data_IF_367274640545
#
_entry.id   IF_367274640545
#
_cell.length_a   1.000
_cell.length_b   1.000
_cell.length_c   1.000
_cell.angle_alpha   90.00
_cell.angle_beta   90.00
_cell.angle_gamma   90.00
#
_symmetry.space_group_name_H-M   'P 1'
#
loop_
_entity.id
_entity.type
_entity.pdbx_description
1 polymer ?
#
# COMPACT_ATOMS: atom_id res chain seq x y z
N UNK A 1 -0.84 13.92 4.10
CA UNK A 1 0.74 13.71 5.33
C UNK A 1 1.71 13.03 4.18
N UNK A 2 2.39 14.25 3.51
CA UNK A 2 4.33 13.90 2.70
C UNK A 2 5.15 12.91 3.45
N UNK A 3 5.70 11.57 2.95
CA UNK A 3 6.21 10.66 3.44
C UNK A 3 7.52 11.65 2.98
N UNK A 4 8.41 11.76 4.54
CA UNK A 4 9.41 12.83 4.10
C UNK A 4 10.26 12.00 2.71
N UNK A 5 10.94 12.99 1.76
CA UNK A 5 12.05 12.62 0.60
C UNK A 5 10.93 12.28 -0.64
N UNK A 6 9.45 12.43 -0.51
CA UNK A 6 8.54 12.15 -2.16
C UNK A 6 8.41 14.07 -2.39
N UNK A 7 8.92 14.44 -3.18
CA UNK A 7 8.17 15.72 -3.83
C UNK A 7 6.76 15.88 -3.74
N UNK A 8 6.15 16.92 -3.81
CA UNK A 8 4.67 17.07 -3.60
C UNK A 8 4.35 17.46 -5.05
N UNK A 9 4.20 16.14 -6.01
CA UNK A 9 3.93 16.34 -7.87
C UNK A 9 3.05 15.10 -7.92
N UNK A 10 2.08 15.50 -8.59
CA UNK A 10 0.94 14.35 -9.41
C UNK A 10 1.90 13.24 -10.10
N UNK A 11 2.29 13.46 -10.84
CA UNK A 11 2.96 12.58 -11.83
C UNK A 11 4.77 12.79 -12.11
N UNK A 12 5.88 11.49 -11.83
CA UNK A 12 7.27 11.81 -11.84
C UNK A 12 7.82 11.33 -13.03
N UNK A 13 8.71 11.75 -14.23
CA UNK A 13 9.42 11.48 -15.12
C UNK A 13 10.20 9.94 -14.45
N UNK A 14 10.20 9.50 -15.25
CA UNK A 14 11.22 8.07 -15.18
C UNK A 14 12.77 8.63 -14.95
N UNK A 15 13.13 9.70 -15.31
CA UNK A 15 14.29 10.12 -15.02
C UNK A 15 14.76 10.86 -13.30
N UNK A 16 13.52 11.20 -12.94
CA UNK A 16 13.43 11.41 -11.62
C UNK A 16 13.05 10.63 -10.77
N UNK A 17 12.31 9.49 -11.13
CA UNK A 17 12.37 8.29 -10.19
C UNK A 17 13.26 7.44 -10.56
N UNK A 18 14.32 7.52 -11.62
CA UNK A 18 15.24 6.77 -11.60
C UNK A 18 16.37 7.82 -10.49
N UNK A 19 16.42 8.64 -10.39
CA UNK A 19 17.34 9.69 -9.09
C UNK A 19 16.94 9.60 -7.97
N UNK A 20 15.76 9.45 -7.67
CA UNK A 20 14.86 8.90 -6.51
C UNK A 20 14.81 7.89 -6.04
N UNK A 21 15.10 6.52 -6.81
CA UNK A 21 15.47 5.10 -6.14
C UNK A 21 16.99 4.77 -6.62
N UNK A 22 17.81 6.03 -6.39
CA UNK A 22 18.93 5.36 -6.92
C UNK A 22 19.88 4.43 -8.22
N UNK A 23 18.72 4.16 -8.78
CA UNK A 23 19.35 3.19 -9.80
C UNK A 23 18.82 4.26 -11.49
N UNK A 24 19.60 3.27 -12.43
CA UNK A 24 19.35 3.35 -13.84
C UNK A 24 18.22 3.72 -14.30
N UNK A 25 17.89 4.18 -15.06
CA UNK A 25 16.35 4.12 -15.92
C UNK A 25 16.27 2.69 -16.21
N UNK A 26 17.10 2.06 -16.75
CA UNK A 26 16.56 0.77 -17.69
C UNK A 26 16.07 -0.15 -16.64
N UNK A 27 16.61 -0.01 -15.11
CA UNK A 27 16.24 -0.70 -14.07
C UNK A 27 15.37 -0.95 -13.60
N UNK A 28 14.34 0.60 -13.49
CA UNK A 28 13.26 0.82 -13.52
C UNK A 28 12.29 0.27 -14.39
N UNK A 29 12.60 0.42 -16.05
CA UNK A 29 11.51 -0.76 -17.02
C UNK A 29 12.30 -2.30 -16.65
N UNK A 30 13.22 -2.67 -16.34
CA UNK A 30 13.12 -4.01 -16.16
C UNK A 30 12.14 -4.32 -15.32
N UNK A 31 12.04 -3.79 -13.54
CA UNK A 31 10.80 -3.77 -12.35
C UNK A 31 9.63 -3.37 -12.87
N UNK A 32 9.71 -2.78 -14.22
CA UNK A 32 7.89 -2.81 -14.35
C UNK A 32 7.91 -3.42 -15.01
N UNK A 33 8.29 -4.58 -15.77
CA UNK A 33 8.27 -5.75 -16.42
C UNK A 33 8.08 -6.90 -15.29
N UNK A 34 9.08 -7.10 -14.85
CA UNK A 34 9.02 -8.16 -13.33
C UNK A 34 8.01 -7.86 -12.71
N UNK A 35 7.61 -6.87 -12.22
CA UNK A 35 6.07 -6.15 -11.13
C UNK A 35 4.92 -5.69 -11.93
N UNK A 36 4.76 -6.15 -13.03
CA UNK A 36 4.13 -6.08 -13.76
C UNK A 36 3.21 -4.12 -13.58
N UNK A 37 4.22 -3.53 -13.50
CA UNK A 37 3.79 -2.24 -13.42
C UNK A 37 3.68 -1.45 -14.50
N UNK A 38 2.24 -0.67 -14.92
CA UNK A 38 1.78 -0.17 -16.03
C UNK A 38 1.57 1.13 -15.81
N UNK A 39 3.26 2.06 -15.92
CA UNK A 39 3.17 3.27 -16.13
C UNK A 39 1.94 3.87 -17.37
N UNK A 40 2.03 5.25 -16.89
CA UNK A 40 1.27 5.87 -18.01
C UNK A 40 1.64 6.46 -18.80
N UNK A 41 1.52 6.76 -20.49
CA UNK A 41 2.43 7.38 -21.05
C UNK A 41 1.83 9.02 -20.93
N UNK A 42 2.35 9.84 -21.13
CA UNK A 42 2.31 11.24 -21.07
C UNK A 42 2.32 11.36 -22.63
N UNK A 43 1.72 12.60 -23.04
CA UNK A 43 1.53 12.96 -24.75
C UNK A 43 2.33 12.47 -25.86
N UNK A 44 3.59 13.11 -25.09
CA UNK A 44 5.02 12.67 -25.54
C UNK A 44 5.63 11.45 -25.53
N UNK A 45 4.33 10.58 -25.26
CA UNK A 45 4.88 8.99 -24.56
C UNK A 45 5.96 8.81 -24.00
N UNK A 46 6.42 9.46 -23.06
CA UNK A 46 7.06 9.07 -22.29
C UNK A 46 6.35 8.94 -20.70
N UNK A 47 7.17 7.76 -20.41
CA UNK A 47 6.57 7.04 -19.27
C UNK A 47 6.28 8.06 -17.73
N UNK A 48 5.08 8.47 -17.29
CA UNK A 48 5.05 8.73 -15.94
C UNK A 48 4.35 7.73 -14.87
N UNK A 49 4.82 8.21 -13.74
CA UNK A 49 4.70 7.49 -12.48
C UNK A 49 3.72 8.45 -11.46
N UNK A 50 2.79 7.84 -11.16
CA UNK A 50 2.33 8.85 -9.77
C UNK A 50 2.84 8.22 -8.52
N UNK A 51 2.29 8.74 -7.81
CA UNK A 51 3.09 8.66 -6.21
C UNK A 51 3.11 7.28 -5.67
N UNK A 52 1.50 6.52 -5.91
CA UNK A 52 1.76 4.75 -5.75
C UNK A 52 2.69 3.88 -6.50
N UNK A 53 2.77 4.22 -7.69
CA UNK A 53 3.73 3.63 -8.61
C UNK A 53 5.40 3.64 -7.83
N UNK A 54 5.35 4.71 -7.34
CA UNK A 54 7.40 5.45 -6.79
C UNK A 54 6.79 4.42 -5.41
N UNK A 55 5.97 4.62 -4.91
CA UNK A 55 6.09 3.72 -3.73
C UNK A 55 6.08 2.32 -3.39
N UNK A 56 5.90 1.80 -4.60
CA UNK A 56 5.69 0.63 -4.86
C UNK A 56 7.41 0.01 -5.27
N UNK A 57 7.49 1.01 -6.38
CA UNK A 57 9.23 0.65 -6.58
C UNK A 57 10.32 0.77 -5.68
N UNK A 58 10.12 2.10 -4.65
CA UNK A 58 10.68 2.17 -3.47
C UNK A 58 10.43 0.45 -2.94
N UNK A 59 9.27 -0.06 -2.52
CA UNK A 59 9.26 -1.33 -2.14
C UNK A 59 10.12 -2.19 -2.59
N UNK A 60 9.80 -2.57 -4.23
CA UNK A 60 10.75 -3.47 -4.85
C UNK A 60 12.46 -2.88 -4.51
N UNK A 61 12.91 -1.80 -4.58
CA UNK A 61 14.44 -1.52 -4.01
C UNK A 61 14.50 -2.13 -2.84
N UNK A 62 13.84 -1.78 -1.91
CA UNK A 62 14.07 -2.53 -0.19
C UNK A 62 14.37 -3.57 -0.19
N UNK A 63 13.01 -4.54 -0.50
CA UNK A 63 12.98 -6.05 -1.11
C UNK A 63 14.75 -6.75 -1.87
N UNK A 64 14.85 -6.05 -2.84
CA UNK A 64 15.92 -6.47 -3.33
C UNK A 64 17.33 -6.27 -3.41
N UNK A 65 17.50 -4.79 -2.47
CA UNK A 65 18.75 -4.83 -1.95
C UNK A 65 19.33 -4.39 -0.39
N UNK A 66 18.08 -4.25 0.30
CA UNK A 66 18.48 -4.54 1.78
C UNK A 66 18.13 -5.75 2.12
N UNK A 67 17.16 -6.61 2.12
CA UNK A 67 16.64 -7.72 1.87
C UNK A 67 16.92 -9.00 1.55
N UNK A 68 17.57 -8.44 0.59
CA UNK A 68 18.65 -9.43 -0.47
C UNK A 68 17.35 -10.94 -1.13
N UNK A 69 16.01 -10.39 -1.22
CA UNK A 69 15.04 -10.93 -2.35
C UNK A 69 15.73 -11.17 -3.60
N UNK A 70 15.27 -12.74 -4.18
CA UNK A 70 15.18 -12.30 -5.86
C UNK A 70 13.76 -11.91 -6.24
N UNK A 71 13.52 -11.78 -7.37
CA UNK A 71 12.99 -10.68 -8.31
C UNK A 71 11.63 -11.97 -7.70
N UNK A 72 11.56 -13.43 -7.86
CA UNK A 72 10.24 -14.33 -7.61
C UNK A 72 9.88 -14.13 -5.75
N UNK A 73 11.07 -14.00 -5.06
CA UNK A 73 10.84 -13.55 -3.30
C UNK A 73 10.08 -12.70 -3.30
N UNK A 74 10.68 -11.93 -3.74
CA UNK A 74 10.11 -10.04 -3.58
C UNK A 74 8.40 -9.92 -3.87
N UNK A 75 8.62 -10.78 -5.40
CA UNK A 75 7.17 -10.46 -6.47
C UNK A 75 6.00 -11.59 -5.60
N UNK A 76 6.58 -12.66 -4.99
CA UNK A 76 5.68 -13.05 -3.97
C UNK A 76 5.38 -12.27 -2.28
N UNK A 77 6.17 -11.84 -1.87
CA UNK A 77 6.33 -10.77 -1.07
C UNK A 77 5.10 -9.88 -0.99
N UNK A 78 5.15 -9.21 -1.85
CA UNK A 78 4.35 -8.04 -2.38
C UNK A 78 2.81 -8.28 -2.57
N UNK A 79 3.12 -9.95 -3.22
CA UNK A 79 0.98 -10.51 -3.16
C UNK A 79 0.75 -10.65 -2.02
N UNK A 80 1.57 -11.18 -1.10
CA UNK A 80 1.18 -11.41 0.68
C UNK A 80 1.20 -10.26 1.01
N UNK A 81 1.76 -9.17 1.33
CA UNK A 81 1.46 -8.13 1.84
C UNK A 81 -0.34 -7.23 1.44
N UNK A 82 -0.55 -7.33 -0.02
CA UNK A 82 -1.60 -7.19 -0.30
C UNK A 82 -2.78 -7.65 0.00
N UNK A 83 -2.78 -9.31 0.86
CA UNK A 83 -3.53 -10.26 0.80
C UNK A 83 -3.83 -9.77 2.42
N UNK A 84 -2.70 -9.59 2.51
CA UNK A 84 -2.94 -9.35 4.07
C UNK A 84 -3.58 -7.69 4.59
N UNK A 85 -3.01 -6.69 3.85
CA UNK A 85 -4.23 -5.36 3.84
C UNK A 85 -5.52 -5.61 3.58
N UNK A 86 -6.19 -6.47 2.63
CA UNK A 86 -7.08 -6.77 2.14
C UNK A 86 -7.81 -7.96 3.14
N UNK A 87 -7.59 -8.78 4.11
CA UNK A 87 -7.74 -9.05 4.86
C UNK A 87 -8.57 -8.35 6.53
N UNK A 88 -7.08 -7.38 6.76
CA UNK A 88 -7.34 -6.28 8.03
C UNK A 88 -8.14 -5.38 7.27
N UNK A 89 -8.37 -4.63 6.31
CA UNK A 89 -9.60 -3.75 5.88
C UNK A 89 -10.79 -4.63 6.07
N UNK A 90 -10.87 -5.94 5.65
CA UNK A 90 -12.34 -6.68 5.71
C UNK A 90 -12.60 -6.90 7.49
N UNK A 91 -11.55 -6.82 8.60
CA UNK A 91 -11.35 -7.11 9.33
C UNK A 91 -12.45 -5.82 10.34
N UNK A 92 -11.56 -5.00 10.00
CA UNK A 92 -11.71 -3.57 10.34
C UNK A 92 -13.60 -3.37 9.74
N UNK A 93 -14.00 -3.87 8.90
CA UNK A 93 -15.50 -3.64 8.28
C UNK A 93 -16.66 -4.70 9.59
N UNK A 94 -15.89 -5.82 9.15
CA UNK A 94 -16.38 -6.51 10.46
C UNK A 94 -16.54 -6.08 11.87
N UNK A 95 -15.20 -5.64 12.19
CA UNK A 95 -15.20 -5.47 13.61
C UNK A 95 -16.03 -3.92 13.85
N UNK A 96 -16.33 -2.83 12.97
CA UNK A 96 -17.09 -1.77 13.08
C UNK A 96 -18.16 -2.36 13.38
N UNK A 97 -18.82 -3.14 12.10
CA UNK A 97 -19.92 -3.47 12.55
C UNK A 97 -20.71 -4.56 13.59
N UNK A 98 -19.49 -5.26 14.21
CA UNK A 98 -19.65 -5.55 15.25
C UNK A 98 -19.81 -4.34 16.54
N UNK A 99 -18.93 -3.49 16.59
CA UNK A 99 -19.28 -2.62 17.51
C UNK A 99 -20.72 -1.93 17.62
N UNK A 100 -21.34 -1.98 16.84
CA UNK A 100 -22.52 -1.12 16.64
C UNK A 100 -23.17 -2.20 17.24
N UNK A 101 -23.56 -3.62 17.44
CA UNK A 101 -23.79 -4.74 18.42
C UNK A 101 -23.57 -4.73 19.36
N UNK A 102 -22.59 -4.95 19.81
CA UNK A 102 -21.93 -4.34 20.83
C UNK A 102 -22.28 -3.21 21.44
N UNK A 103 -22.22 -2.24 21.52
CA UNK A 103 -22.70 -1.24 22.25
C UNK A 103 -24.32 -1.36 22.38
N UNK A 104 -25.14 -1.56 21.29
CA UNK A 104 -26.57 -2.06 21.55
C UNK A 104 -26.71 -3.20 22.82
N UNK A 105 -25.92 -3.73 22.78
CA UNK A 105 -25.97 -5.14 23.47
C UNK A 105 -25.31 -4.41 25.27
N UNK A 106 -24.47 -4.14 25.09
CA UNK A 106 -24.15 -2.88 26.53
C UNK A 106 -25.15 -2.38 26.79
N UNK A 107 -25.43 -1.82 25.87
CA UNK A 107 -26.25 -0.97 26.16
C UNK A 107 -27.77 -1.80 27.13
N UNK A 108 -28.63 -2.46 26.30
CA UNK A 108 -29.67 -2.69 26.96
C UNK A 108 -29.08 -4.12 28.65
N UNK A 109 -27.86 -4.52 28.33
CA UNK A 109 -27.21 -5.50 30.01
C UNK A 109 -27.45 -4.37 31.33
N UNK A 110 -26.93 -2.80 30.53
CA UNK A 110 -26.59 -2.31 31.77
C UNK A 110 -28.58 -1.48 32.38
N UNK A 111 -29.31 -0.96 31.19
CA UNK A 111 -30.85 -1.16 31.27
C UNK A 111 -31.51 -2.41 32.55
N UNK A 112 -31.26 -3.72 32.06
CA UNK A 112 -31.37 -4.77 32.73
C UNK A 112 -30.79 -4.69 33.92
N UNK A 113 -29.35 -4.36 34.35
CA UNK A 113 -28.91 -3.92 35.65
C UNK A 113 -29.88 -3.12 36.37
N UNK A 114 -29.90 -2.22 35.90
CA UNK A 114 -30.69 -0.67 36.73
C UNK A 114 -31.79 -1.62 36.66
N UNK A 115 -32.66 -2.36 36.51
CA UNK A 115 -34.07 -2.59 36.59
C UNK A 115 -34.09 -3.61 37.53
N UNK A 116 -32.73 -4.59 38.05
CA UNK A 116 -32.31 -5.42 38.75
C UNK A 116 -31.94 -4.67 40.44
N UNK A 117 -31.39 -3.75 40.44
CA UNK A 117 -30.90 -2.76 41.41
C UNK A 117 -31.90 -2.06 41.97
N UNK A 118 -33.37 -2.26 41.66
CA UNK A 118 -34.63 -1.53 42.20
C UNK A 118 -35.27 -2.65 43.01
#
# INVERSE_FOLDING_TARGET
MTRPGIPDKFYFKIGEVSEILGVQPYVVRFWETEFHLTPAKNRSRHRVYNRQELENLLEIKRLLYEERFTIEGARKKLKERVKEKSKQLNLNWEEKNHKALLQRLKKELTKIREMLEN
#
